data_IF_767097515631
#
_entry.id   IF_767097515631
#
_cell.length_a   1.000
_cell.length_b   1.000
_cell.length_c   1.000
_cell.angle_alpha   90.00
_cell.angle_beta   90.00
_cell.angle_gamma   90.00
#
_symmetry.space_group_name_H-M   'P 1'
#
loop_
_entity.id
_entity.type
_entity.pdbx_description
1 polymer ?
#
# COMPACT_ATOMS: atom_id res chain seq x y z
N UNK A 1 21.43 28.44 21.49
CA UNK A 1 19.89 29.66 21.28
C UNK A 1 19.31 29.26 20.13
N UNK A 2 17.86 28.74 20.42
CA UNK A 2 16.80 28.98 20.22
C UNK A 2 15.96 28.98 19.15
N UNK A 3 15.12 27.62 18.38
CA UNK A 3 13.66 28.10 17.58
C UNK A 3 14.11 26.63 17.66
N UNK A 4 12.80 25.56 18.02
CA UNK A 4 11.49 26.28 18.11
C UNK A 4 10.51 25.55 19.52
N UNK A 5 10.62 26.42 20.23
CA UNK A 5 9.20 26.21 20.96
C UNK A 5 7.70 26.83 20.67
N UNK A 6 6.89 26.07 19.55
CA UNK A 6 5.23 26.28 19.87
C UNK A 6 4.86 25.63 18.63
N UNK A 7 4.34 24.36 19.29
CA UNK A 7 2.98 24.25 18.96
C UNK A 7 2.48 22.52 19.40
N UNK A 8 1.39 22.22 20.36
CA UNK A 8 0.60 21.41 20.49
C UNK A 8 1.02 20.54 21.36
N UNK A 9 1.05 20.48 22.73
CA UNK A 9 0.24 19.80 23.42
C UNK A 9 -0.68 18.72 22.80
N UNK A 10 -0.43 17.78 23.27
CA UNK A 10 -0.67 16.28 23.54
C UNK A 10 -2.07 16.89 24.62
N UNK A 11 -3.19 16.97 24.72
CA UNK A 11 -3.98 16.46 25.60
C UNK A 11 -4.61 14.91 25.70
N UNK A 12 -4.72 13.87 26.42
CA UNK A 12 -5.16 12.69 26.10
C UNK A 12 -6.62 12.68 26.35
N UNK A 13 -7.49 12.31 25.37
CA UNK A 13 -8.67 11.87 25.47
C UNK A 13 -9.68 10.82 25.17
N UNK A 14 -10.18 9.65 25.75
CA UNK A 14 -11.12 8.38 25.23
C UNK A 14 -11.06 8.09 24.12
N UNK A 15 -11.03 6.99 23.75
CA UNK A 15 -11.44 6.40 22.32
C UNK A 15 -12.73 7.05 21.73
N UNK A 16 -12.97 7.26 20.91
CA UNK A 16 -14.35 7.21 20.08
C UNK A 16 -14.21 6.02 18.89
N UNK A 17 -14.05 5.14 18.39
CA UNK A 17 -14.43 4.41 17.42
C UNK A 17 -14.11 5.30 16.25
N UNK A 18 -13.38 5.75 15.20
CA UNK A 18 -13.30 6.26 14.02
C UNK A 18 -14.26 5.35 13.24
N UNK A 19 -15.63 5.81 12.85
CA UNK A 19 -16.49 5.46 11.38
C UNK A 19 -15.54 6.39 10.74
N UNK A 20 -15.53 5.20 9.73
CA UNK A 20 -14.85 5.75 8.25
C UNK A 20 -15.91 6.70 7.88
N UNK A 21 -16.13 8.06 7.73
CA UNK A 21 -16.28 8.73 7.19
C UNK A 21 -16.31 8.46 6.01
N UNK A 22 -17.05 7.99 5.50
CA UNK A 22 -17.66 8.37 3.60
C UNK A 22 -16.94 8.89 2.47
N UNK A 23 -16.26 8.60 2.02
CA UNK A 23 -15.54 9.66 1.23
C UNK A 23 -16.99 10.56 0.76
N UNK A 24 -16.85 11.55 0.57
CA UNK A 24 -17.95 12.32 -0.19
C UNK A 24 -17.84 12.05 -1.41
N UNK A 25 -19.24 11.87 -1.61
CA UNK A 25 -19.86 11.11 -2.83
C UNK A 25 -18.60 12.18 -4.18
N UNK A 26 -18.15 11.99 -5.12
CA UNK A 26 -17.47 12.62 -6.22
C UNK A 26 -18.65 13.64 -6.68
N UNK A 27 -18.95 14.70 -6.59
CA UNK A 27 -20.08 15.84 -7.32
C UNK A 27 -20.48 15.22 -9.07
N UNK A 28 -21.47 14.85 -8.71
CA UNK A 28 -22.29 14.09 -9.88
C UNK A 28 -22.18 15.31 -10.95
N UNK A 29 -21.63 14.58 -12.03
CA UNK A 29 -20.70 15.38 -13.22
C UNK A 29 -22.30 15.88 -13.68
N UNK A 30 -22.22 16.85 -14.89
CA UNK A 30 -23.87 17.56 -15.02
C UNK A 30 -24.48 16.62 -15.86
N UNK A 31 -26.08 16.61 -15.45
CA UNK A 31 -27.05 15.69 -15.33
C UNK A 31 -26.89 15.53 -16.46
N UNK A 32 -26.50 14.40 -17.42
CA UNK A 32 -26.71 13.91 -18.69
C UNK A 32 -25.22 13.25 -19.10
N UNK A 33 -24.00 13.38 -18.21
CA UNK A 33 -22.81 12.48 -18.46
C UNK A 33 -23.33 11.21 -17.63
N UNK A 34 -23.41 10.58 -18.50
CA UNK A 34 -23.22 8.72 -18.16
C UNK A 34 -21.86 8.32 -18.80
N UNK A 35 -20.90 9.02 -18.59
CA UNK A 35 -19.87 8.82 -18.61
C UNK A 35 -19.18 8.16 -17.33
N UNK A 36 -18.70 6.72 -17.52
CA UNK A 36 -17.99 6.31 -16.56
C UNK A 36 -16.68 6.04 -16.39
N UNK A 37 -15.71 6.33 -17.85
CA UNK A 37 -14.46 6.63 -18.07
C UNK A 37 -14.38 7.94 -18.41
N UNK A 38 -14.64 8.43 -19.39
CA UNK A 38 -14.54 9.90 -19.68
C UNK A 38 -14.69 11.22 -18.83
N UNK A 39 -13.49 11.99 -18.62
CA UNK A 39 -13.39 13.02 -18.37
C UNK A 39 -13.56 14.25 -19.29
N UNK A 40 -13.76 14.09 -20.74
CA UNK A 40 -14.08 14.97 -21.24
C UNK A 40 -15.08 14.92 -21.80
N UNK A 41 -16.07 15.85 -21.73
CA UNK A 41 -17.12 16.58 -22.63
C UNK A 41 -17.34 15.95 -23.44
N UNK A 42 -16.19 16.30 -24.67
CA UNK A 42 -15.92 16.23 -26.41
C UNK A 42 -16.27 15.25 -26.71
N UNK A 43 -15.86 14.06 -25.81
CA UNK A 43 -15.44 12.70 -26.28
C UNK A 43 -16.82 11.80 -25.97
N UNK A 44 -17.30 10.86 -26.35
CA UNK A 44 -17.72 9.91 -26.49
C UNK A 44 -17.08 8.71 -24.98
N UNK A 45 -17.99 8.00 -24.27
CA UNK A 45 -17.17 6.71 -23.43
C UNK A 45 -16.56 6.04 -24.45
N UNK A 46 -15.53 5.47 -24.11
CA UNK A 46 -14.84 4.29 -24.63
C UNK A 46 -15.66 2.81 -24.77
N UNK A 47 -16.11 2.06 -25.41
CA UNK A 47 -16.78 1.12 -25.68
C UNK A 47 -15.52 -0.22 -25.22
N UNK A 48 -16.06 -0.97 -24.03
CA UNK A 48 -15.23 -2.30 -23.69
C UNK A 48 -15.72 -3.28 -24.58
N UNK A 49 -14.32 -3.90 -25.53
CA UNK A 49 -14.16 -4.64 -26.48
C UNK A 49 -13.87 -6.09 -25.92
N UNK A 50 -14.03 -6.86 -27.15
CA UNK A 50 -14.20 -8.05 -26.79
C UNK A 50 -12.51 -8.32 -26.11
N UNK A 51 -12.40 -9.54 -25.17
CA UNK A 51 -10.80 -10.07 -24.39
C UNK A 51 -10.09 -10.13 -25.51
N UNK A 52 -10.13 -10.72 -27.00
CA UNK A 52 -8.88 -10.90 -27.55
C UNK A 52 -8.24 -9.72 -28.17
N UNK A 53 -9.23 -8.59 -28.19
CA UNK A 53 -8.58 -6.98 -28.30
C UNK A 53 -7.72 -6.66 -27.05
N UNK A 54 -7.39 -7.21 -25.79
CA UNK A 54 -6.55 -6.71 -24.59
C UNK A 54 -5.63 -7.62 -24.78
N UNK A 55 -4.48 -7.06 -24.47
CA UNK A 55 -3.31 -7.50 -24.50
C UNK A 55 -3.12 -8.95 -22.86
N UNK A 56 -2.67 -9.98 -23.32
CA UNK A 56 -2.56 -11.23 -22.31
C UNK A 56 -2.24 -10.84 -20.69
N UNK A 57 -1.26 -9.86 -20.85
CA UNK A 57 -0.74 -9.07 -19.65
C UNK A 57 -1.83 -8.80 -18.42
N UNK A 58 -3.17 -8.37 -19.11
CA UNK A 58 -4.18 -7.72 -18.07
C UNK A 58 -4.67 -9.01 -17.30
N UNK A 59 -4.67 -9.87 -18.01
CA UNK A 59 -5.81 -11.23 -16.95
C UNK A 59 -4.87 -11.76 -16.30
N UNK A 60 -3.50 -11.40 -16.10
CA UNK A 60 -2.45 -11.89 -15.17
C UNK A 60 -2.27 -11.16 -13.94
N UNK A 61 -3.30 -10.00 -14.00
CA UNK A 61 -2.96 -9.09 -12.82
C UNK A 61 -3.77 -9.35 -12.03
N UNK A 62 -5.45 -10.07 -12.27
CA UNK A 62 -5.97 -10.94 -11.47
C UNK A 62 -5.41 -11.50 -10.40
N UNK A 63 -4.16 -12.51 -11.04
CA UNK A 63 -3.62 -13.06 -9.55
C UNK A 63 -3.04 -12.34 -8.82
N UNK A 64 -2.74 -12.47 -7.29
CA UNK A 64 -2.32 -12.00 -6.35
C UNK A 64 -1.03 -11.78 -6.49
N UNK A 65 0.15 -11.14 -6.67
CA UNK A 65 1.21 -11.33 -6.26
C UNK A 65 2.02 -12.03 -4.81
N UNK A 66 2.62 -12.58 -5.23
CA UNK A 66 3.34 -13.08 -3.63
C UNK A 66 3.57 -12.82 -3.21
N UNK A 67 3.15 -13.15 -1.88
CA UNK A 67 3.30 -12.53 -0.58
C UNK A 67 4.91 -12.93 0.26
N UNK A 68 5.34 -11.80 1.05
CA UNK A 68 6.55 -12.22 1.82
C UNK A 68 7.42 -13.46 2.44
N UNK A 69 6.42 -14.23 2.62
CA UNK A 69 6.88 -15.69 3.48
C UNK A 69 7.16 -16.25 2.11
N UNK A 70 6.02 -16.38 1.15
CA UNK A 70 6.39 -17.52 -0.03
C UNK A 70 7.85 -17.11 -0.39
N UNK A 71 8.27 -15.38 -0.88
CA UNK A 71 9.03 -15.55 -1.43
C UNK A 71 10.27 -15.13 -0.68
N UNK A 72 10.21 -15.09 1.20
CA UNK A 72 11.47 -15.71 1.64
C UNK A 72 11.66 -17.34 1.90
N UNK A 73 10.63 -17.98 1.56
CA UNK A 73 10.95 -19.44 1.26
C UNK A 73 11.85 -19.63 -0.22
N UNK A 74 11.39 -18.78 -1.41
CA UNK A 74 12.27 -18.96 -2.23
C UNK A 74 13.78 -18.62 -2.16
N UNK A 75 13.87 -17.43 -1.85
CA UNK A 75 15.35 -16.97 -1.80
C UNK A 75 16.01 -17.03 -0.88
N UNK A 76 15.42 -17.06 0.63
CA UNK A 76 16.34 -17.47 1.67
C UNK A 76 16.28 -18.95 2.18
N UNK A 77 15.19 -19.86 1.96
CA UNK A 77 15.42 -21.29 2.07
C UNK A 77 15.59 -22.16 0.73
N UNK A 78 15.50 -21.80 -0.59
CA UNK A 78 15.69 -22.36 -1.72
C UNK A 78 14.34 -23.26 -2.18
N UNK A 79 13.64 -22.73 -1.50
CA UNK A 79 12.13 -23.62 -2.13
C UNK A 79 12.04 -23.00 -3.35
N UNK A 80 11.68 -24.17 -4.26
CA UNK A 80 11.58 -23.66 -5.87
C UNK A 80 12.31 -22.33 -6.55
N UNK A 81 13.59 -22.64 -6.31
CA UNK A 81 14.33 -21.67 -6.95
C UNK A 81 14.47 -21.86 -8.36
N UNK A 82 13.72 -22.67 -9.28
CA UNK A 82 14.21 -22.98 -10.42
C UNK A 82 12.59 -22.01 -11.07
N UNK A 83 11.74 -21.45 -10.88
CA UNK A 83 11.00 -20.67 -10.98
C UNK A 83 10.63 -19.51 -10.46
N UNK A 84 12.15 -18.65 -10.17
CA UNK A 84 12.34 -17.44 -9.11
C UNK A 84 12.87 -16.60 -10.56
N UNK A 85 11.85 -15.71 -10.93
CA UNK A 85 11.80 -14.25 -11.65
C UNK A 85 12.38 -13.18 -10.56
N UNK A 86 12.99 -12.31 -11.99
CA UNK A 86 13.62 -11.31 -11.76
C UNK A 86 12.73 -10.36 -10.86
N UNK A 87 11.64 -10.05 -11.51
CA UNK A 87 10.37 -9.76 -10.60
C UNK A 87 9.79 -10.14 -8.76
N UNK A 88 10.29 -11.56 -9.10
CA UNK A 88 9.94 -11.67 -7.71
C UNK A 88 10.86 -11.74 -6.80
N UNK A 89 12.34 -11.48 -7.47
CA UNK A 89 13.46 -11.07 -6.26
C UNK A 89 13.47 -9.45 -6.21
N UNK A 90 13.06 -8.42 -7.15
CA UNK A 90 13.03 -7.00 -6.72
C UNK A 90 11.77 -6.82 -5.91
N UNK A 91 10.64 -7.30 -6.17
CA UNK A 91 9.66 -7.71 -5.37
C UNK A 91 10.12 -7.99 -3.43
N UNK A 92 10.92 -9.18 -3.33
CA UNK A 92 11.58 -9.68 -2.24
C UNK A 92 12.14 -8.62 -1.18
N UNK A 93 13.00 -7.83 -2.20
CA UNK A 93 13.81 -6.97 -1.51
C UNK A 93 13.26 -5.53 -1.05
N UNK A 94 11.83 -5.12 -2.02
CA UNK A 94 11.17 -4.52 -1.54
C UNK A 94 10.00 -4.29 0.13
N UNK A 95 9.78 -5.55 -0.21
CA UNK A 95 8.98 -6.17 1.19
C UNK A 95 9.85 -6.28 2.27
N UNK A 96 11.20 -6.89 2.04
CA UNK A 96 12.20 -7.00 3.17
C UNK A 96 12.60 -6.15 3.37
N UNK A 97 13.21 -4.95 3.11
CA UNK A 97 13.04 -3.17 3.18
C UNK A 97 12.35 -2.77 4.05
N UNK A 98 10.92 -3.26 4.02
CA UNK A 98 9.97 -2.72 4.92
C UNK A 98 9.17 -3.21 5.64
N UNK A 99 9.69 -4.56 5.61
CA UNK A 99 10.00 -5.46 6.90
C UNK A 99 10.89 -5.16 8.18
N UNK A 100 12.15 -4.56 7.70
CA UNK A 100 13.01 -4.62 8.36
C UNK A 100 12.79 -3.07 9.14
N UNK A 101 12.64 -1.92 8.17
CA UNK A 101 11.88 -0.74 8.78
C UNK A 101 10.79 -0.99 9.62
N UNK A 102 9.90 -1.45 9.49
CA UNK A 102 8.74 -2.03 10.38
C UNK A 102 9.52 -2.69 11.91
N UNK A 103 9.98 -3.79 11.43
CA UNK A 103 11.01 -4.52 12.85
C UNK A 103 11.41 -2.90 13.62
N UNK A 104 12.43 -2.37 13.15
CA UNK A 104 13.26 -0.99 13.81
C UNK A 104 12.32 -0.01 14.46
N UNK A 105 11.56 0.32 13.95
CA UNK A 105 10.11 1.29 14.51
C UNK A 105 9.85 0.27 15.14
N UNK A 106 9.31 -0.89 15.52
CA UNK A 106 8.35 -1.89 16.61
C UNK A 106 9.78 -1.54 18.50
N UNK A 107 11.27 -1.79 17.98
CA UNK A 107 12.15 -1.33 18.33
C UNK A 107 12.09 -0.36 19.23
N UNK A 108 11.86 1.09 18.64
CA UNK A 108 12.33 2.31 18.95
C UNK A 108 10.78 2.36 19.68
N UNK A 109 9.76 1.94 19.12
CA UNK A 109 8.23 2.70 20.58
C UNK A 109 8.45 1.52 21.43
N UNK A 110 9.18 0.45 21.58
CA UNK A 110 9.71 -0.12 23.22
C UNK A 110 10.62 0.25 23.48
N UNK A 111 11.40 0.85 23.52
CA UNK A 111 12.71 1.57 23.88
C UNK A 111 12.00 2.39 24.41
N UNK A 112 11.60 3.66 23.38
CA UNK A 112 10.55 4.78 24.26
C UNK A 112 9.79 4.88 25.21
N UNK A 113 9.11 3.45 25.31
CA UNK A 113 7.90 3.06 27.05
C UNK A 113 8.64 2.64 28.04
N UNK A 114 10.43 2.49 27.56
CA UNK A 114 10.94 1.68 28.73
C UNK A 114 12.00 2.38 28.88
N UNK A 115 12.06 4.18 29.53
CA UNK A 115 13.46 4.55 29.56
C UNK A 115 14.26 3.68 30.54
N UNK A 116 15.29 3.25 30.41
CA UNK A 116 16.19 2.43 31.39
C UNK A 116 16.49 1.46 30.55
N UNK A 117 15.96 0.23 30.09
CA UNK A 117 16.45 -1.17 29.53
C UNK A 117 17.39 -0.59 28.38
N UNK A 118 18.42 -0.88 28.80
CA UNK A 118 19.54 -1.01 27.89
C UNK A 118 19.27 -2.47 27.07
N UNK A 119 19.10 -2.23 25.70
CA UNK A 119 18.96 -3.70 24.52
C UNK A 119 20.36 -4.27 24.02
N UNK A 120 20.89 -4.92 24.83
CA UNK A 120 21.87 -6.01 24.54
C UNK A 120 21.67 -7.00 23.23
#
# INVERSE_FOLDING_TARGET
>A
MRHCDLLLLLSPSLGKAAKGKAAPAAPAGPAGSGQVFNIFSERPDEEIKPDSWYPDWLWRLETPPKHYGDLTLMFVHGVNIEEATLSDYTRFLRLHRKMVIKINNLRLKRSRRRPGLKIT
#
